data_IF_854550556711
#
_entry.id   IF_854550556711
#
_cell.length_a   1.000
_cell.length_b   1.000
_cell.length_c   1.000
_cell.angle_alpha   90.00
_cell.angle_beta   90.00
_cell.angle_gamma   90.00
#
_symmetry.space_group_name_H-M   'P 1'
#
loop_
_entity.id
_entity.type
_entity.pdbx_description
1 polymer ?
#
# COMPACT_ATOMS: atom_id res chain seq x y z
N UNK A 1 11.35 -13.61 -22.40
CA UNK A 1 9.94 -13.09 -21.54
C UNK A 1 10.30 -11.88 -20.58
N UNK A 2 10.27 -10.39 -20.75
CA UNK A 2 10.70 -9.63 -19.61
C UNK A 2 9.98 -9.94 -18.24
N UNK A 3 10.76 -10.38 -17.28
CA UNK A 3 9.60 -10.52 -16.07
C UNK A 3 9.46 -9.26 -15.44
N UNK A 4 7.89 -9.00 -15.58
CA UNK A 4 7.43 -7.81 -15.08
C UNK A 4 7.90 -7.54 -13.72
N UNK A 5 8.19 -6.21 -13.36
CA UNK A 5 8.28 -5.78 -11.49
C UNK A 5 7.18 -6.33 -10.85
N UNK A 6 7.35 -6.98 -9.41
CA UNK A 6 6.25 -7.16 -8.66
C UNK A 6 6.21 -5.73 -8.07
N UNK A 7 4.73 -5.39 -7.98
CA UNK A 7 4.54 -4.63 -7.02
C UNK A 7 3.13 -4.97 -5.96
N UNK A 8 3.58 -4.77 -4.73
CA UNK A 8 2.49 -5.27 -3.65
C UNK A 8 1.90 -4.06 -3.07
N UNK A 9 0.31 -4.00 -3.65
CA UNK A 9 -0.11 -2.74 -3.03
C UNK A 9 -1.30 -3.01 -1.64
N UNK A 10 -1.94 -1.84 -1.15
CA UNK A 10 -2.52 -2.15 -0.27
C UNK A 10 -3.49 -1.27 0.28
N UNK A 11 -3.63 -0.28 -0.73
CA UNK A 11 -4.70 1.16 -0.16
C UNK A 11 -5.38 1.26 -1.75
N UNK A 12 -5.17 2.30 -2.43
CA UNK A 12 -6.50 2.98 -3.66
C UNK A 12 -6.02 2.42 -4.63
N UNK A 13 -5.28 1.88 -5.12
CA UNK A 13 -4.53 0.79 -6.23
C UNK A 13 -5.08 -0.29 -6.03
N UNK A 14 -5.58 -1.26 -4.53
CA UNK A 14 -6.26 -2.19 -4.64
C UNK A 14 -7.90 -1.88 -5.27
N UNK A 15 -8.24 -3.21 -6.16
CA UNK A 15 -9.49 -3.71 -6.82
C UNK A 15 -10.13 -3.34 -5.94
N UNK A 16 -10.86 -2.44 -7.29
CA UNK A 16 -12.34 -1.35 -6.84
C UNK A 16 -12.01 -0.42 -5.59
N UNK A 17 -10.94 0.07 -5.41
CA UNK A 17 -10.46 1.39 -5.12
C UNK A 17 -10.20 2.13 -6.17
N UNK A 18 -10.43 3.89 -5.58
CA UNK A 18 -10.30 5.33 -6.53
C UNK A 18 -9.32 5.02 -7.86
N UNK A 19 -7.98 4.20 -7.25
CA UNK A 19 -6.67 4.58 -8.44
C UNK A 19 -6.78 3.44 -8.87
N UNK A 20 -7.62 2.67 -8.73
CA UNK A 20 -6.96 0.84 -9.30
C UNK A 20 -7.30 1.00 -10.97
N UNK A 21 -7.49 2.00 -11.90
CA UNK A 21 -7.59 2.34 -13.02
C UNK A 21 -6.92 2.16 -13.76
N UNK A 22 -5.15 2.55 -12.65
CA UNK A 22 -3.84 2.74 -13.07
C UNK A 22 -3.33 1.19 -13.58
N UNK A 23 -4.08 0.35 -12.82
CA UNK A 23 -3.39 -1.24 -12.88
C UNK A 23 -4.16 -1.71 -13.98
N UNK A 24 -5.00 -1.32 -14.78
CA UNK A 24 -5.78 -1.81 -15.83
C UNK A 24 -4.92 -2.43 -17.19
N UNK A 25 -3.47 -1.49 -16.58
CA UNK A 25 -2.21 -1.76 -17.72
C UNK A 25 -1.34 -3.25 -17.35
N UNK A 26 -1.56 -3.00 -16.16
CA UNK A 26 -0.34 -4.69 -15.30
C UNK A 26 -0.66 -5.42 -16.26
N UNK A 27 0.94 -5.95 -16.11
CA UNK A 27 1.10 -7.22 -17.10
C UNK A 27 0.11 -8.53 -16.71
N UNK A 28 0.00 -8.50 -15.20
CA UNK A 28 -0.29 -9.81 -14.68
C UNK A 28 -1.26 -8.81 -12.89
N UNK A 29 -1.94 -9.70 -12.77
CA UNK A 29 -2.24 -9.45 -11.40
C UNK A 29 -4.15 -9.22 -11.15
N UNK A 30 -4.66 -8.92 -10.24
CA UNK A 30 -4.09 -9.13 -9.01
C UNK A 30 -3.80 -10.23 -8.55
N UNK A 31 -2.92 -10.73 -7.77
CA UNK A 31 -2.78 -11.67 -6.58
C UNK A 31 -3.17 -11.30 -5.61
N UNK A 32 -4.18 -11.97 -4.66
CA UNK A 32 -3.73 -11.72 -3.34
C UNK A 32 -2.44 -12.11 -2.41
N UNK A 33 -2.05 -11.36 -1.61
CA UNK A 33 -0.62 -11.48 -0.76
C UNK A 33 -0.40 -10.32 1.01
N UNK A 34 0.59 -11.14 1.19
CA UNK A 34 0.54 -10.72 3.00
C UNK A 34 1.91 -10.07 2.80
N UNK A 35 2.77 -9.22 3.71
CA UNK A 35 3.99 -8.72 3.70
C UNK A 35 4.00 -8.62 5.39
N UNK A 36 4.91 -9.03 5.74
CA UNK A 36 5.44 -8.71 7.40
C UNK A 36 6.12 -7.85 7.22
N UNK A 37 6.58 -6.91 8.58
CA UNK A 37 7.70 -6.38 8.78
C UNK A 37 6.59 -4.94 8.58
N UNK A 38 5.52 -4.63 8.42
CA UNK A 38 4.55 -2.99 8.01
C UNK A 38 3.48 -3.38 8.88
N UNK A 39 2.58 -2.43 9.52
CA UNK A 39 1.65 -1.71 9.95
C UNK A 39 0.93 -1.14 9.19
N UNK A 40 -0.39 -1.05 8.69
CA UNK A 40 -1.25 -0.44 8.01
C UNK A 40 -1.88 0.92 8.67
N UNK A 41 -1.98 1.92 8.26
CA UNK A 41 -1.74 2.97 8.74
C UNK A 41 -3.14 4.00 7.87
N UNK A 42 -4.54 4.17 8.27
CA UNK A 42 -5.28 5.44 7.67
C UNK A 42 -4.06 6.92 7.93
N UNK A 43 -3.61 7.29 6.61
CA UNK A 43 -2.79 8.53 7.10
C UNK A 43 -3.24 9.65 6.68
N UNK A 44 -4.17 10.03 5.76
CA UNK A 44 -5.38 11.06 5.81
C UNK A 44 -6.70 10.50 5.69
N UNK A 45 -7.30 11.38 5.67
CA UNK A 45 -8.82 10.59 5.39
C UNK A 45 -9.32 9.82 3.77
N UNK A 46 -8.29 9.97 3.07
CA UNK A 46 -8.35 9.33 1.44
C UNK A 46 -7.48 7.79 1.47
N UNK A 47 -6.40 8.03 2.13
CA UNK A 47 -5.64 6.75 1.87
C UNK A 47 -4.92 6.26 2.73
N UNK A 48 -4.40 5.17 2.91
CA UNK A 48 -3.79 4.23 4.11
C UNK A 48 -2.17 4.70 3.60
N UNK A 49 -1.61 4.47 4.67
CA UNK A 49 0.40 4.42 4.21
C UNK A 49 0.67 3.07 5.07
N UNK A 50 1.48 2.34 4.39
CA UNK A 50 2.54 1.53 5.49
C UNK A 50 3.61 1.81 5.81
N UNK A 51 3.94 1.28 7.42
CA UNK A 51 4.42 2.09 8.31
C UNK A 51 5.62 1.37 8.83
N UNK A 52 6.78 1.15 8.85
CA UNK A 52 7.44 -0.36 9.71
C UNK A 52 7.12 -0.43 10.72
N UNK A 53 6.85 -2.02 11.05
CA UNK A 53 7.02 -2.44 12.16
C UNK A 53 7.11 -4.14 12.26
N UNK A 54 8.13 -4.37 12.82
CA UNK A 54 8.76 -5.64 13.00
C UNK A 54 7.55 -7.25 13.42
N UNK A 55 6.84 -6.82 14.16
CA UNK A 55 5.54 -7.52 14.35
C UNK A 55 4.56 -7.37 13.48
N UNK A 56 4.18 -6.33 12.94
CA UNK A 56 3.04 -5.95 12.02
C UNK A 56 3.18 -6.68 10.61
N UNK A 57 2.10 -7.05 10.35
CA UNK A 57 1.62 -7.93 8.79
C UNK A 57 0.32 -6.51 7.84
N UNK A 58 0.88 -6.57 6.69
CA UNK A 58 -0.59 -5.95 5.75
C UNK A 58 -1.24 -6.88 4.78
N UNK A 59 -2.17 -7.07 4.66
CA UNK A 59 -2.95 -7.64 3.23
C UNK A 59 -3.13 -6.64 2.24
N UNK A 60 -3.00 -7.47 0.88
CA UNK A 60 -3.17 -6.56 -0.16
C UNK A 60 -3.21 -7.48 -1.57
N UNK A 61 -2.55 -7.08 -2.60
CA UNK A 61 -2.18 -7.41 -3.56
C UNK A 61 -0.67 -6.84 -4.39
N UNK A 62 -0.74 -8.44 -5.42
CA UNK A 62 0.74 -8.59 -6.30
C UNK A 62 0.08 -8.11 -7.55
N UNK A 63 0.98 -7.31 -8.09
CA UNK A 63 0.37 -6.75 -9.43
C UNK A 63 1.90 -6.93 -10.41
N UNK A 64 1.80 -7.26 -11.36
CA UNK A 64 2.98 -7.22 -12.86
C UNK A 64 3.23 -6.17 -13.22
N UNK A 65 4.11 -5.25 -13.63
CA UNK A 65 3.95 -4.05 -14.17
C UNK A 65 5.33 -3.29 -15.12
N UNK A 66 5.36 -3.20 -16.17
CA UNK A 66 6.82 -2.81 -16.89
C UNK A 66 7.30 -1.19 -16.29
N UNK A 67 8.53 -1.16 -16.54
CA UNK A 67 8.96 0.35 -15.95
C UNK A 67 8.52 1.40 -16.20
N UNK A 68 7.30 1.54 -17.41
CA UNK A 68 6.55 2.65 -17.59
C UNK A 68 5.37 2.86 -16.95
N UNK A 69 4.61 1.55 -16.20
CA UNK A 69 3.44 1.51 -15.50
C UNK A 69 4.13 1.88 -14.29
N UNK A 70 5.80 1.60 -13.90
CA UNK A 70 6.32 1.59 -12.54
C UNK A 70 6.67 3.39 -12.06
N UNK A 71 6.95 3.66 -13.24
CA UNK A 71 7.12 5.37 -13.12
C UNK A 71 5.98 6.32 -13.11
N UNK A 72 4.71 5.53 -13.08
CA UNK A 72 3.45 6.20 -13.16
C UNK A 72 2.76 6.13 -11.73
N UNK A 73 3.30 4.78 -11.14
CA UNK A 73 3.44 5.03 -9.75
C UNK A 73 3.77 5.52 -8.81
N UNK A 74 5.01 5.31 -9.47
CA UNK A 74 6.16 6.52 -8.37
C UNK A 74 5.59 7.73 -8.40
N UNK A 75 5.26 8.43 -9.62
CA UNK A 75 4.27 10.04 -9.86
C UNK A 75 2.97 9.79 -8.89
N UNK A 76 2.29 9.23 -8.91
CA UNK A 76 1.05 8.69 -8.33
C UNK A 76 1.24 8.98 -6.62
N UNK A 77 2.71 8.14 -5.93
CA UNK A 77 2.99 8.04 -4.71
C UNK A 77 3.60 9.08 -3.94
N UNK A 78 3.83 10.45 -4.81
CA UNK A 78 4.94 11.23 -4.54
C UNK A 78 6.18 11.02 -4.53
N UNK A 79 6.46 9.77 -5.08
CA UNK A 79 8.03 8.96 -5.04
C UNK A 79 8.89 9.48 -5.94
N UNK A 80 10.60 10.31 -5.87
CA UNK A 80 11.85 10.55 -6.38
C UNK A 80 12.63 9.45 -6.67
N UNK A 81 12.64 8.26 -7.65
CA UNK A 81 13.51 7.58 -7.30
C UNK A 81 15.28 7.90 -7.57
N UNK A 82 15.19 8.94 -7.77
CA UNK A 82 16.27 9.57 -7.80
C UNK A 82 17.06 10.39 -6.63
N UNK A 83 16.53 10.85 -5.82
CA UNK A 83 16.53 11.22 -4.63
C UNK A 83 16.22 10.55 -3.33
N UNK A 84 15.59 9.37 -3.80
CA UNK A 84 14.72 8.38 -2.72
C UNK A 84 14.56 9.32 -1.59
N UNK A 85 13.38 10.56 -2.36
CA UNK A 85 12.40 10.83 -1.08
C UNK A 85 10.84 11.02 -1.88
N UNK A 86 10.22 11.31 -1.22
CA UNK A 86 8.51 11.55 -1.48
C UNK A 86 7.87 11.63 -0.34
N UNK A 87 6.31 11.37 -0.39
CA UNK A 87 5.42 11.20 0.24
C UNK A 87 5.71 9.77 0.80
N UNK A 88 5.73 9.02 0.00
CA UNK A 88 5.95 7.26 -0.01
C UNK A 88 7.31 7.32 -0.39
N UNK A 89 8.08 6.76 0.16
CA UNK A 89 8.90 5.23 -0.35
C UNK A 89 8.95 4.07 -0.93
N UNK A 90 9.40 4.04 -2.19
CA UNK A 90 9.41 2.42 -2.71
C UNK A 90 10.48 1.79 -2.33
N UNK A 91 10.24 0.56 -1.75
CA UNK A 91 11.28 -0.19 -0.74
C UNK A 91 10.90 -1.83 -1.34
N UNK A 92 12.08 -2.68 -1.18
CA UNK A 92 11.91 -4.16 -1.84
C UNK A 92 11.66 -4.78 -0.32
N UNK A 93 10.74 -5.49 -0.56
CA UNK A 93 10.69 -6.37 0.72
C UNK A 93 9.88 -7.99 0.38
N UNK A 94 9.99 -8.71 1.39
CA UNK A 94 9.21 -9.94 0.82
C UNK A 94 7.78 -10.32 1.19
N UNK A 95 7.08 -10.82 0.68
CA UNK A 95 5.91 -11.29 0.87
C UNK A 95 6.03 -12.63 1.90
N UNK A 96 4.67 -13.20 2.72
CA UNK A 96 4.51 -14.05 4.04
C UNK A 96 5.25 -15.35 3.04
N UNK A 97 4.92 -15.52 1.25
CA UNK A 97 5.35 -16.47 0.90
C UNK A 97 6.72 -16.78 0.01
N UNK A 98 7.27 -15.44 0.27
CA UNK A 98 8.99 -15.45 0.23
C UNK A 98 9.04 -14.97 -1.31
N UNK A 99 7.77 -14.07 -1.89
CA UNK A 99 7.86 -13.48 -3.56
C UNK A 99 8.71 -12.14 -3.18
N UNK A 100 9.57 -11.75 -3.97
CA UNK A 100 10.69 -10.47 -3.83
C UNK A 100 9.48 -9.25 -4.41
N UNK A 101 9.10 -8.47 -3.58
CA UNK A 101 8.09 -7.08 -4.05
C UNK A 101 9.01 -6.00 -4.06
N UNK A 102 7.78 -4.97 -4.64
CA UNK A 102 8.53 -3.66 -4.22
C UNK A 102 6.98 -3.26 -3.46
N UNK A 103 7.13 -2.28 -2.33
CA UNK A 103 6.32 -1.39 -1.40
C UNK A 103 6.31 -0.17 -1.80
N UNK A 104 5.53 0.81 -1.62
CA UNK A 104 5.46 2.09 -1.13
C UNK A 104 5.16 2.15 0.25
N UNK A 105 5.94 3.32 1.25
CA UNK A 105 6.04 2.92 2.80
C UNK A 105 6.18 4.67 2.90
N UNK A 106 4.90 4.81 3.68
CA UNK A 106 4.85 6.06 4.15
C UNK A 106 5.86 6.98 4.88
N UNK A 107 6.28 8.35 4.60
CA UNK A 107 7.38 9.03 5.08
C UNK A 107 6.86 9.83 6.27
N UNK A 108 5.70 10.33 6.31
CA UNK A 108 5.50 11.30 7.61
C UNK A 108 4.79 10.47 8.27
N UNK A 109 4.43 11.41 9.76
CA UNK A 109 3.87 10.93 10.77
C UNK A 109 2.91 9.93 10.64
N UNK A 110 2.28 9.40 12.15
CA UNK A 110 1.22 8.63 12.15
C UNK A 110 0.63 9.32 13.42
N UNK A 111 -0.99 8.61 13.23
CA UNK A 111 -1.67 8.45 14.59
C UNK A 111 -1.61 7.27 15.39
N UNK A 112 -1.36 6.78 16.03
CA UNK A 112 -1.61 5.38 16.63
C UNK A 112 -2.57 4.96 16.80
N UNK A 113 -4.14 5.72 16.93
CA UNK A 113 -5.26 5.64 16.96
C UNK A 113 -5.73 5.58 15.68
N UNK A 114 -5.11 5.80 14.75
CA UNK A 114 -5.64 5.97 12.94
C UNK A 114 -4.67 3.87 12.41
N UNK A 115 -4.40 3.50 13.46
CA UNK A 115 -3.93 1.72 13.10
C UNK A 115 -5.15 0.90 12.21
N UNK A 116 -5.13 0.66 11.02
CA UNK A 116 -5.72 -0.24 10.71
C UNK A 116 -5.88 -1.56 11.05
N UNK A 117 -6.82 -2.18 11.74
CA UNK A 117 -6.18 -3.56 12.27
C UNK A 117 -6.25 -4.72 11.11
N UNK A 118 -5.53 -5.82 11.52
CA UNK A 118 -5.62 -6.65 10.43
C UNK A 118 -6.36 -7.19 10.32
N UNK A 119 -7.56 -7.50 11.48
CA UNK A 119 -9.25 -8.60 10.92
C UNK A 119 -9.62 -7.50 9.72
N UNK A 120 -9.80 -6.46 10.11
CA UNK A 120 -10.52 -5.48 8.86
C UNK A 120 -9.46 -4.76 7.48
N UNK A 121 -8.03 -5.69 7.58
CA UNK A 121 -7.69 -5.33 6.04
C UNK A 121 -8.09 -6.41 5.10
N UNK A 122 -8.27 -6.50 3.81
CA UNK A 122 -7.27 -4.97 3.27
C UNK A 122 -8.46 -3.18 3.48
N UNK A 123 -7.68 -2.66 3.50
CA UNK A 123 -8.13 -1.42 3.62
C UNK A 123 -9.55 -1.42 2.02
N UNK A 124 -10.17 0.05 2.54
CA UNK A 124 -11.28 0.26 1.85
C UNK A 124 -11.40 2.00 2.08
N UNK A 125 -11.60 2.29 1.15
CA UNK A 125 -12.16 3.81 1.18
C UNK A 125 -12.82 4.46 2.50
N UNK A 126 -14.31 3.50 2.66
CA UNK A 126 -15.11 3.40 3.76
C UNK A 126 -15.16 3.51 4.95
N UNK A 127 -13.54 3.14 4.76
CA UNK A 127 -12.83 2.89 6.47
C UNK A 127 -12.99 3.99 7.36
N UNK A 128 -13.83 4.23 8.33
CA UNK A 128 -14.58 5.50 9.10
C UNK A 128 -13.97 4.38 10.71
N UNK A 129 -12.86 4.15 11.05
CA UNK A 129 -12.05 3.62 11.80
C UNK A 129 -13.11 4.10 13.52
N UNK A 130 -13.25 2.85 13.77
CA UNK A 130 -14.27 2.43 14.62
C UNK A 130 -14.80 4.07 15.48
N UNK A 131 -16.12 4.50 14.96
CA UNK A 131 -16.66 5.30 15.59
C UNK A 131 -16.10 6.28 16.41
N UNK A 132 -15.21 7.49 16.48
CA UNK A 132 -15.15 8.71 17.56
C UNK A 132 -16.36 8.43 18.66
N UNK A 133 -15.72 8.10 19.69
CA UNK A 133 -17.12 8.13 21.16
C UNK A 133 -16.94 9.23 21.68
N UNK A 134 -16.44 10.56 20.79
CA UNK A 134 -16.57 12.12 21.49
C UNK A 134 -17.61 12.57 20.73
N UNK A 135 -18.82 11.86 20.46
CA UNK A 135 -20.38 12.57 20.24
C UNK A 135 -21.21 11.50 20.96
N UNK A 136 -21.80 11.67 22.05
CA UNK A 136 -22.60 10.72 22.89
C UNK A 136 -22.50 11.26 24.26
N UNK A 137 -23.42 12.66 24.08
CA UNK A 137 -24.02 12.53 25.66
C UNK A 137 -22.99 13.86 26.83
#
# INVERSE_FOLDING_TARGET
MNQGIKVFVYGTLLKGQSNHRLLHRALAGPVAAEVWGYALYQVTPAYPGAVPDEAGKIKGEIYWVDEELLRELDELEDYDPDTHSGLYIRQKTRTVDQQEVYIYVWTGPVRQEWEVPYEQQPWHSDWAGDQNPGTGN
#
